data_IF_791125375279
#
_entry.id   IF_791125375279
#
_cell.length_a   1.000
_cell.length_b   1.000
_cell.length_c   1.000
_cell.angle_alpha   90.00
_cell.angle_beta   90.00
_cell.angle_gamma   90.00
#
_symmetry.space_group_name_H-M   'P 1'
#
loop_
_entity.id
_entity.type
_entity.pdbx_description
1 polymer ?
#
# COMPACT_ATOMS: atom_id res chain seq x y z
N UNK A 1 -0.96 -13.14 5.52
CA UNK A 1 -0.99 -11.79 6.00
C UNK A 1 -1.13 -10.74 4.97
N UNK A 2 -2.11 -9.41 4.90
CA UNK A 2 -1.86 -8.78 4.12
C UNK A 2 -1.71 -7.38 4.71
N UNK A 3 -1.34 -7.09 3.96
CA UNK A 3 -0.70 -5.17 4.62
C UNK A 3 -0.68 -4.18 3.81
N UNK A 4 -2.01 -3.48 4.04
CA UNK A 4 -1.96 -2.23 3.54
C UNK A 4 -1.32 -1.42 3.93
N UNK A 5 -1.02 0.49 3.31
CA UNK A 5 0.24 1.07 3.83
C UNK A 5 -1.09 2.08 3.74
N UNK A 6 -1.28 2.86 4.71
CA UNK A 6 -2.07 4.10 4.59
C UNK A 6 -1.50 5.04 4.68
N UNK A 7 -0.92 6.12 3.39
CA UNK A 7 0.03 7.40 3.23
C UNK A 7 1.03 6.23 2.36
N UNK A 8 1.46 7.42 1.33
CA UNK A 8 2.36 7.00 0.43
C UNK A 8 3.34 7.66 0.23
N UNK A 9 4.62 7.53 1.26
CA UNK A 9 5.16 8.27 1.55
C UNK A 9 7.12 7.14 1.31
N UNK A 10 8.05 7.98 1.30
CA UNK A 10 9.18 7.05 1.16
C UNK A 10 9.47 5.92 1.88
N UNK A 11 9.39 5.90 3.18
CA UNK A 11 9.09 4.99 3.81
C UNK A 11 8.26 3.73 3.86
N UNK A 12 7.10 3.96 3.34
CA UNK A 12 6.13 3.53 3.13
C UNK A 12 6.33 2.50 2.18
N UNK A 13 6.86 3.17 0.78
CA UNK A 13 6.83 3.01 -0.40
C UNK A 13 8.09 1.70 -0.28
N UNK A 14 8.98 2.16 0.30
CA UNK A 14 10.39 0.92 0.56
C UNK A 14 9.68 -0.03 1.20
N UNK A 15 9.04 0.21 2.00
CA UNK A 15 8.54 -1.30 3.68
C UNK A 15 7.96 -2.05 2.16
N UNK A 16 6.66 -1.64 1.57
CA UNK A 16 6.09 -1.98 0.49
C UNK A 16 7.14 -2.64 -0.48
N UNK A 17 7.99 -2.38 -0.87
CA UNK A 17 8.76 -3.21 -1.62
C UNK A 17 9.76 -4.19 -1.21
N UNK A 18 10.14 -3.34 -0.26
CA UNK A 18 10.80 -5.02 0.85
C UNK A 18 10.11 -6.27 0.71
N UNK A 19 8.75 -5.92 1.43
CA UNK A 19 7.82 -7.32 2.06
C UNK A 19 7.16 -7.77 0.45
N UNK A 20 6.94 -6.96 -0.66
CA UNK A 20 7.14 -7.73 -1.75
C UNK A 20 7.89 -8.76 -2.01
N UNK A 21 9.44 -8.09 -1.77
CA UNK A 21 10.39 -9.12 -2.03
C UNK A 21 11.12 -10.32 -1.14
N UNK A 22 9.71 -10.04 -0.37
CA UNK A 22 10.22 -11.30 0.80
C UNK A 22 9.33 -12.32 1.29
N UNK A 23 8.38 -11.91 -0.60
CA UNK A 23 6.91 -12.85 -0.24
C UNK A 23 5.74 -12.52 0.66
N UNK A 24 5.85 -11.02 1.07
CA UNK A 24 4.68 -10.80 2.25
C UNK A 24 3.81 -9.81 1.23
N UNK A 25 2.67 -10.66 1.82
CA UNK A 25 1.45 -10.34 0.42
C UNK A 25 1.20 -8.67 1.24
N UNK A 26 1.65 -7.78 -0.15
CA UNK A 26 1.20 -6.57 0.48
C UNK A 26 -0.26 -5.90 -0.68
N UNK A 27 -1.50 -5.43 0.40
CA UNK A 27 -2.52 -5.40 -0.70
C UNK A 27 -2.56 -3.92 -1.17
N UNK A 28 -1.91 -2.83 -0.91
CA UNK A 28 -1.78 -1.51 -1.60
C UNK A 28 -1.89 -0.18 -0.76
N UNK A 29 -2.38 0.71 -1.80
CA UNK A 29 -2.16 2.11 -0.53
C UNK A 29 -3.09 2.77 -1.34
N UNK A 30 -3.05 3.79 0.27
CA UNK A 30 -4.21 4.79 0.22
C UNK A 30 -3.40 6.08 0.57
N UNK A 31 -4.17 7.12 0.15
CA UNK A 31 -3.38 8.29 0.48
C UNK A 31 -4.06 9.13 -0.04
N UNK A 32 -4.19 10.76 1.39
CA UNK A 32 -4.89 11.72 0.54
C UNK A 32 -4.92 12.20 -0.62
N UNK A 33 -3.62 12.37 -1.42
CA UNK A 33 -3.27 12.91 -2.11
C UNK A 33 -3.24 11.33 -3.19
N UNK A 34 -4.26 11.12 -4.18
CA UNK A 34 -4.05 10.07 -4.59
C UNK A 34 -3.03 9.55 -5.39
N UNK A 35 -2.26 10.68 -5.97
CA UNK A 35 -0.90 10.73 -6.90
C UNK A 35 -0.13 9.73 -6.30
N UNK A 36 0.08 10.16 -4.78
CA UNK A 36 1.16 9.37 -3.91
C UNK A 36 0.76 7.79 -3.81
N UNK A 37 -0.46 7.45 -3.66
CA UNK A 37 -0.68 6.30 -4.02
C UNK A 37 -0.52 6.00 -5.01
N UNK A 38 -1.16 6.60 -6.29
CA UNK A 38 -0.78 5.91 -7.58
C UNK A 38 0.50 5.48 -7.68
N UNK A 39 1.09 6.33 -7.29
CA UNK A 39 3.01 6.14 -8.00
C UNK A 39 4.11 5.03 -6.64
N UNK A 40 2.92 5.06 -5.42
CA UNK A 40 3.25 3.68 -5.07
C UNK A 40 3.00 2.49 -5.49
N UNK A 41 1.74 2.54 -5.51
CA UNK A 41 1.49 1.02 -6.10
C UNK A 41 1.56 0.58 -7.72
N UNK A 42 2.09 1.61 -7.81
CA UNK A 42 2.78 1.36 -9.44
C UNK A 42 4.21 0.97 -9.51
N UNK A 43 4.91 1.39 -7.87
CA UNK A 43 6.36 1.17 -7.66
C UNK A 43 6.42 -0.20 -7.14
N UNK A 44 5.43 -0.26 -6.61
CA UNK A 44 5.66 -1.79 -5.81
C UNK A 44 4.57 -2.86 -6.71
N UNK A 45 3.58 -2.53 -7.47
CA UNK A 45 3.31 -3.63 -8.27
C UNK A 45 1.80 -3.99 -7.93
N UNK A 46 1.45 -2.99 -6.49
CA UNK A 46 0.17 -3.11 -5.95
C UNK A 46 -0.87 -2.58 -6.30
N UNK A 47 -2.19 -2.53 -5.69
CA UNK A 47 -3.03 -1.54 -6.09
C UNK A 47 -3.41 -0.49 -5.11
N UNK A 48 -3.97 0.55 -6.22
CA UNK A 48 -4.63 2.08 -5.50
C UNK A 48 -6.06 2.33 -4.90
N UNK A 49 -6.04 2.19 -3.45
CA UNK A 49 -7.21 2.00 -2.87
C UNK A 49 -7.65 3.74 -3.12
N UNK A 50 -9.33 4.00 -3.09
CA UNK A 50 -9.91 5.27 -3.43
C UNK A 50 -10.19 5.53 -1.75
N UNK A 51 -10.66 4.95 -1.20
CA UNK A 51 -11.15 4.59 -0.06
C UNK A 51 -10.25 4.55 1.09
N UNK A 52 -10.65 5.04 2.78
CA UNK A 52 -10.08 4.31 3.62
C UNK A 52 -10.62 3.11 4.06
N UNK A 53 -12.31 3.39 3.84
CA UNK A 53 -12.55 2.01 3.78
C UNK A 53 -12.30 1.15 3.05
N UNK A 54 -12.28 0.82 1.43
CA UNK A 54 -11.77 -0.02 1.26
C UNK A 54 -10.33 -0.84 0.97
N UNK A 55 -9.02 0.01 1.75
CA UNK A 55 -8.51 -0.39 2.22
C UNK A 55 -7.71 -1.20 3.34
N UNK A 56 -8.89 -1.01 4.75
CA UNK A 56 -9.35 -1.50 5.55
C UNK A 56 -9.80 -3.21 5.56
N UNK A 57 -10.90 -3.07 4.45
CA UNK A 57 -11.45 -4.19 4.16
C UNK A 57 -10.62 -5.33 3.58
N UNK A 58 -9.63 -4.90 2.71
CA UNK A 58 -8.69 -5.73 1.84
C UNK A 58 -7.59 -6.48 3.07
N UNK A 59 -7.58 -5.58 3.92
CA UNK A 59 -6.15 -5.95 4.40
C UNK A 59 -6.28 -6.32 5.81
N UNK A 60 -5.53 -7.32 6.75
CA UNK A 60 -5.06 -7.99 7.90
C UNK A 60 -4.52 -6.89 8.77
N UNK A 61 -3.50 -6.24 8.24
CA UNK A 61 -2.75 -5.34 9.06
C UNK A 61 -2.60 -3.57 8.28
N UNK A 62 -2.66 -3.12 9.01
CA UNK A 62 -2.04 -1.71 8.16
C UNK A 62 -0.66 -0.84 9.04
N UNK A 63 -0.33 -0.06 8.08
CA UNK A 63 0.96 0.97 8.27
C UNK A 63 0.55 2.30 8.10
#
# INVERSE_FOLDING_TARGET
MKIGFIGAGNVGTSLGKLFAQRGVSVTGYFSRTRRHAEEAAEFTRTHCFDTLEEIVQASDTLF
#
